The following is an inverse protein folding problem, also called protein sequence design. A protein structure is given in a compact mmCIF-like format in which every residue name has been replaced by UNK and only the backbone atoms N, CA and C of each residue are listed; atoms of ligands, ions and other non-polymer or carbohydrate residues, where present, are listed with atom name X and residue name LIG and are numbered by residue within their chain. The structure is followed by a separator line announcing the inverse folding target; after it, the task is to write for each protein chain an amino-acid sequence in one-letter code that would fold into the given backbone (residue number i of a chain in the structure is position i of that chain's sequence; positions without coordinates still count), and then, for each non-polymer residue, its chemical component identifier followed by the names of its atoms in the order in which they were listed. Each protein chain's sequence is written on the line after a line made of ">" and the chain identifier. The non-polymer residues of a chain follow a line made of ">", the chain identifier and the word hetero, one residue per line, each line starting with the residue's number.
data_IF_615487471815
#
_entry.id   IF_615487471815
#
_cell.length_a   1.000
_cell.length_b   1.000
_cell.length_c   1.000
_cell.angle_alpha   90.00
_cell.angle_beta   90.00
_cell.angle_gamma   90.00
#
_symmetry.space_group_name_H-M   'P 1'
#
loop_
_entity.id
_entity.type
_entity.pdbx_description
1 polymer ?
#
# COMPACT_ATOMS: atom_id res chain seq x y z
N UNK A 1 -19.15 12.72 16.49
CA UNK A 1 -18.18 13.36 15.49
C UNK A 1 -18.06 12.03 14.08
N UNK A 2 -17.94 12.80 12.88
CA UNK A 2 -18.53 11.77 12.10
C UNK A 2 -16.80 11.42 11.69
N UNK A 3 -16.59 10.20 11.34
CA UNK A 3 -15.95 9.03 11.29
C UNK A 3 -16.04 8.86 9.60
N UNK A 4 -14.70 8.41 8.59
CA UNK A 4 -14.87 8.19 7.25
C UNK A 4 -14.28 6.86 7.19
N UNK A 5 -14.79 6.05 6.33
CA UNK A 5 -13.92 4.61 6.12
C UNK A 5 -13.95 4.75 4.74
N UNK A 6 -12.57 4.60 4.18
CA UNK A 6 -12.64 4.29 2.63
C UNK A 6 -12.05 2.45 2.19
N UNK A 7 -12.05 2.29 1.17
CA UNK A 7 -12.34 0.96 0.80
C UNK A 7 -11.78 0.80 -0.50
N UNK A 8 -10.89 -0.52 -0.83
CA UNK A 8 -10.23 -0.89 -2.34
C UNK A 8 -9.99 -2.06 -1.98
N UNK A 9 -9.71 -2.68 -3.17
CA UNK A 9 -9.57 -3.95 -3.41
C UNK A 9 -8.28 -4.18 -4.18
N UNK A 10 -7.38 -5.06 -4.31
CA UNK A 10 -6.42 -5.83 -5.30
C UNK A 10 -6.06 -6.95 -5.44
N UNK A 11 -5.81 -7.55 -7.01
CA UNK A 11 -6.24 -8.53 -7.32
C UNK A 11 -6.99 -9.54 -7.19
N UNK A 12 -7.92 -9.83 -8.18
CA UNK A 12 -9.55 -10.68 -7.84
C UNK A 12 -9.20 -12.32 -7.47
N UNK A 13 -9.92 -12.18 -7.03
CA UNK A 13 -10.12 -14.33 -6.13
C UNK A 13 -10.12 -15.06 -7.56
N UNK A 14 -10.53 -14.49 -8.53
CA UNK A 14 -11.04 -15.73 -9.67
C UNK A 14 -9.91 -15.22 -10.96
N UNK A 15 -8.67 -14.48 -10.76
CA UNK A 15 -8.05 -14.18 -11.70
C UNK A 15 -6.98 -15.52 -11.53
N UNK A 16 -6.12 -16.17 -12.81
CA UNK A 16 -5.20 -16.96 -13.29
C UNK A 16 -4.14 -16.97 -12.39
N UNK A 17 -3.80 -15.68 -12.79
CA UNK A 17 -1.91 -15.10 -12.91
C UNK A 17 -2.19 -14.80 -10.85
N UNK A 18 -2.78 -14.75 -10.45
CA UNK A 18 -2.89 -13.93 -8.67
C UNK A 18 -2.73 -14.93 -7.65
N UNK A 19 -1.71 -15.05 -6.71
CA UNK A 19 -1.81 -16.44 -5.67
C UNK A 19 -2.84 -15.69 -4.55
N UNK A 20 -2.85 -14.08 -4.27
CA UNK A 20 -3.20 -13.39 -3.57
C UNK A 20 -4.20 -12.49 -3.84
N UNK A 21 -5.26 -12.30 -3.15
CA UNK A 21 -6.12 -11.46 -3.34
C UNK A 21 -6.28 -10.14 -2.13
N UNK A 22 -6.06 -8.85 -2.04
CA UNK A 22 -5.92 -8.27 -0.89
C UNK A 22 -7.15 -7.05 -1.18
N UNK A 23 -7.47 -7.11 0.10
CA UNK A 23 -8.32 -5.93 0.30
C UNK A 23 -8.10 -5.07 1.67
N UNK A 24 -8.26 -3.60 1.46
CA UNK A 24 -7.35 -2.92 1.79
C UNK A 24 -8.83 -1.93 2.78
N UNK A 25 -8.54 -1.59 3.73
CA UNK A 25 -9.38 -0.28 4.75
C UNK A 25 -8.90 0.64 5.19
N UNK A 26 -9.31 1.91 5.06
CA UNK A 26 -8.78 3.19 5.87
C UNK A 26 -9.79 3.70 6.32
N UNK A 27 -9.54 4.09 7.56
CA UNK A 27 -10.43 4.68 8.98
C UNK A 27 -9.68 5.84 9.14
N UNK A 28 -10.50 7.03 9.27
CA UNK A 28 -9.84 8.51 10.63
C UNK A 28 -11.19 9.57 10.42
N UNK A 29 -10.63 9.96 11.38
CA UNK A 29 -11.91 11.19 11.77
C UNK A 29 -12.06 11.93 10.57
N UNK A 30 -13.36 12.71 10.18
CA UNK A 30 -13.42 13.63 9.16
C UNK A 30 -12.19 14.74 9.03
N UNK A 31 -11.72 15.03 10.48
CA UNK A 31 -11.20 16.41 10.45
C UNK A 31 -9.48 15.43 10.33
N UNK A 32 -9.13 15.13 10.27
CA UNK A 32 -8.29 14.01 9.75
C UNK A 32 -7.94 13.73 8.49
N UNK A 33 -9.26 13.77 7.72
CA UNK A 33 -9.22 13.43 6.59
C UNK A 33 -9.37 14.99 5.55
N UNK A 34 -9.93 15.86 5.64
CA UNK A 34 -9.92 17.19 5.71
C UNK A 34 -8.30 17.55 5.67
N UNK A 35 -7.70 17.83 6.88
CA UNK A 35 -6.36 18.09 6.23
C UNK A 35 -5.42 17.27 4.95
N UNK A 36 -5.46 15.64 5.53
CA UNK A 36 -5.01 15.07 4.46
C UNK A 36 -5.18 15.62 3.26
N UNK A 37 -6.54 15.77 2.59
CA UNK A 37 -7.04 16.51 1.07
C UNK A 37 -6.30 17.49 1.13
N UNK A 38 -5.87 18.52 2.00
CA UNK A 38 -5.55 19.95 2.08
C UNK A 38 -4.07 19.60 1.78
N UNK A 39 -3.44 18.92 2.69
CA UNK A 39 -1.78 18.19 2.38
C UNK A 39 -2.02 18.06 0.68
N UNK A 40 -1.90 17.13 0.90
CA UNK A 40 -2.31 16.44 -0.53
C UNK A 40 -2.49 17.20 -1.99
N UNK A 41 -3.53 18.37 -1.74
CA UNK A 41 -3.68 19.06 -2.87
C UNK A 41 -2.38 20.32 -3.05
N UNK A 42 -1.83 20.45 -2.01
CA UNK A 42 -1.20 21.53 -1.51
C UNK A 42 0.72 21.09 -2.11
N UNK A 43 0.98 19.63 -1.63
CA UNK A 43 2.03 18.71 -2.22
C UNK A 43 1.80 18.76 -3.88
N UNK A 44 0.54 18.33 -4.23
CA UNK A 44 -0.03 18.67 -5.72
C UNK A 44 0.40 19.65 -6.89
N UNK A 45 0.01 20.44 -5.69
CA UNK A 45 0.53 22.47 -6.41
C UNK A 45 1.92 22.54 -6.39
N UNK A 46 2.51 22.31 -5.42
CA UNK A 46 3.72 22.79 -5.33
C UNK A 46 4.70 22.17 -6.12
N UNK A 47 4.44 20.58 -6.97
CA UNK A 47 5.11 19.61 -7.62
C UNK A 47 4.18 20.15 -8.85
N UNK A 48 3.77 20.77 -9.23
CA UNK A 48 2.56 20.70 -10.36
C UNK A 48 1.67 19.90 -10.95
N UNK A 49 1.43 18.70 -9.96
CA UNK A 49 1.24 17.03 -10.56
C UNK A 49 0.02 17.41 -10.68
N UNK A 50 -1.14 16.83 -11.37
CA UNK A 50 -2.49 16.50 -11.81
C UNK A 50 -2.75 14.83 -12.16
N UNK A 51 -1.57 13.89 -11.74
CA UNK A 51 -1.65 12.83 -11.74
C UNK A 51 -1.93 12.26 -10.32
N UNK A 52 -3.02 11.19 -10.78
CA UNK A 52 -3.32 10.48 -9.40
C UNK A 52 -2.09 9.87 -8.65
N UNK A 53 -1.99 9.47 -7.23
CA UNK A 53 -1.54 8.54 -6.92
C UNK A 53 -2.29 6.97 -6.79
N UNK A 54 -1.17 6.26 -7.91
CA UNK A 54 -1.41 4.51 -7.98
C UNK A 54 -0.39 3.72 -8.12
N UNK A 55 -0.11 3.19 -7.54
CA UNK A 55 0.87 2.10 -7.34
C UNK A 55 1.14 1.26 -8.21
N UNK A 56 0.55 0.74 -8.98
CA UNK A 56 0.82 -0.05 -9.92
C UNK A 56 0.82 0.69 -10.92
N UNK A 57 0.87 2.08 -11.19
CA UNK A 57 1.48 3.02 -12.20
C UNK A 57 2.94 3.63 -11.96
N UNK A 58 3.18 3.53 -10.52
CA UNK A 58 4.72 4.02 -10.28
C UNK A 58 5.99 3.27 -10.58
N UNK A 59 6.25 3.34 -12.55
CA UNK A 59 7.20 2.77 -12.71
C UNK A 59 8.32 3.13 -13.36
N UNK A 60 8.42 4.76 -13.18
CA UNK A 60 9.49 5.64 -13.37
C UNK A 60 9.66 6.35 -11.56
N UNK A 61 10.97 7.21 -11.73
CA UNK A 61 11.36 7.87 -10.83
C UNK A 61 11.22 9.58 -10.73
N UNK A 62 10.08 9.88 -11.59
CA UNK A 62 10.20 11.24 -11.84
C UNK A 62 8.78 11.97 -10.78
N UNK A 63 7.84 10.64 -10.36
CA UNK A 63 6.91 11.39 -9.70
C UNK A 63 7.18 10.44 -7.75
N UNK A 64 8.69 10.56 -7.95
CA UNK A 64 9.37 9.95 -6.34
C UNK A 64 8.69 10.86 -5.23
N UNK A 65 9.14 12.62 -5.36
CA UNK A 65 9.15 13.51 -4.37
C UNK A 65 7.82 13.28 -4.17
N UNK A 66 6.74 13.13 -4.76
CA UNK A 66 5.22 13.00 -4.45
C UNK A 66 5.00 12.31 -3.85
N UNK A 67 5.29 10.89 -4.27
CA UNK A 67 4.73 9.64 -3.44
C UNK A 67 5.56 9.39 -2.25
N UNK A 68 6.93 10.05 -2.07
CA UNK A 68 7.46 10.18 -1.01
C UNK A 68 7.03 11.19 0.08
N UNK A 69 6.77 12.34 -0.26
CA UNK A 69 5.73 13.45 0.50
C UNK A 69 4.66 12.96 0.78
N UNK A 70 3.67 12.49 -0.10
CA UNK A 70 2.65 11.76 0.25
C UNK A 70 2.33 10.59 1.65
N UNK A 71 2.79 9.88 1.33
CA UNK A 71 3.22 8.60 1.84
C UNK A 71 3.84 9.00 3.46
N UNK A 72 4.87 9.81 3.57
CA UNK A 72 5.76 10.49 4.74
C UNK A 72 4.89 11.03 5.59
N UNK A 73 3.92 11.89 4.70
CA UNK A 73 2.90 12.82 5.78
C UNK A 73 1.90 11.53 6.18
N UNK A 74 1.05 10.85 5.37
CA UNK A 74 0.10 9.78 5.75
C UNK A 74 0.33 9.00 7.09
N UNK A 75 1.74 8.84 7.12
CA UNK A 75 2.33 7.94 8.40
C UNK A 75 2.64 8.35 9.72
N UNK A 76 2.56 10.36 9.54
CA UNK A 76 2.44 10.81 10.63
C UNK A 76 0.71 11.31 10.73
N UNK A 77 0.05 11.15 10.97
CA UNK A 77 -1.38 10.99 11.15
C UNK A 77 -1.86 10.04 11.68
N UNK A 78 -3.11 10.25 12.61
CA UNK A 78 -3.88 9.56 13.11
C UNK A 78 -5.09 8.85 12.73
N UNK A 79 -4.93 8.12 11.19
CA UNK A 79 -5.21 7.38 10.71
C UNK A 79 -5.08 5.48 10.93
N UNK A 80 -6.33 4.50 10.94
CA UNK A 80 -5.92 3.18 10.75
C UNK A 80 -5.67 2.64 9.55
N UNK A 81 -4.83 1.69 9.01
CA UNK A 81 -5.85 0.31 7.93
C UNK A 81 -5.42 -0.59 8.75
N UNK A 82 -6.57 -1.34 7.97
CA UNK A 82 -6.62 -2.50 8.22
C UNK A 82 -6.49 -3.09 6.77
N UNK A 83 -5.56 -4.22 6.47
CA UNK A 83 -5.50 -4.79 5.14
C UNK A 83 -5.64 -6.42 5.10
N UNK A 84 -6.37 -7.29 4.50
CA UNK A 84 -6.58 -8.50 4.61
C UNK A 84 -6.20 -9.45 3.29
N UNK A 85 -5.22 -10.25 3.42
CA UNK A 85 -5.01 -11.12 2.81
C UNK A 85 -5.59 -12.61 2.57
N UNK A 86 -6.23 -12.99 1.27
CA UNK A 86 -6.58 -14.33 1.28
C UNK A 86 -5.97 -15.00 0.17
N UNK A 87 -5.59 -15.59 0.19
CA UNK A 87 -4.85 -16.71 -0.63
C UNK A 87 -5.51 -17.82 -1.28
N UNK A 88 -5.39 -17.84 -2.64
CA UNK A 88 -6.39 -17.85 -3.69
C UNK A 88 -6.58 -19.41 -3.46
N UNK A 89 -5.58 -19.67 -3.53
CA UNK A 89 -6.06 -21.76 -3.53
C UNK A 89 -6.87 -22.35 -2.42
N UNK A 90 -6.17 -21.39 -1.27
CA UNK A 90 -7.54 -21.55 0.16
C UNK A 90 -9.17 -21.18 -0.49
N UNK A 91 -8.73 -19.95 -0.53
CA UNK A 91 -10.26 -19.81 -1.36
C UNK A 91 -10.88 -21.03 -2.77
N UNK A 92 -10.41 -21.46 -3.57
CA UNK A 92 -10.75 -22.27 -4.61
C UNK A 92 -10.93 -23.49 -3.63
N UNK A 93 -10.30 -24.06 -3.07
CA UNK A 93 -10.81 -25.36 -1.88
C UNK A 93 -12.28 -25.24 -1.07
N UNK A 94 -12.54 -23.63 -1.03
CA UNK A 94 -13.77 -24.26 0.03
C UNK A 94 -14.50 -23.68 -1.34
N UNK A 95 -14.33 -22.99 -2.13
CA UNK A 95 -15.07 -22.79 -3.07
C UNK A 95 -15.58 -24.52 -3.10
N UNK A 96 -15.02 -25.41 -4.10
CA UNK A 96 -15.53 -26.61 -4.16
C UNK A 96 -15.95 -27.38 -3.14
N UNK A 97 -15.45 -27.54 -2.12
CA UNK A 97 -16.15 -27.96 -0.36
C UNK A 97 -17.68 -27.63 -0.59
N UNK A 98 -17.86 -26.15 -0.77
CA UNK A 98 -19.21 -25.59 -0.61
C UNK A 98 -19.93 -25.89 -2.03
N UNK A 99 -19.57 -26.75 -2.70
CA UNK A 99 -20.06 -26.68 -4.18
C UNK A 99 -20.58 -25.49 -4.72
N UNK A 100 -19.65 -24.06 -4.69
CA UNK A 100 -20.57 -22.72 -5.09
C UNK A 100 -19.11 -22.62 -6.09
N UNK A 101 -19.22 -21.83 -7.18
CA UNK A 101 -18.28 -21.46 -8.40
C UNK A 101 -17.69 -20.51 -7.37
N UNK A 102 -16.66 -19.85 -7.96
CA UNK A 102 -15.11 -18.93 -7.39
C UNK A 102 -15.75 -17.56 -7.77
N UNK A 103 -16.78 -17.33 -8.27
CA UNK A 103 -17.33 -16.02 -8.42
C UNK A 103 -18.18 -15.76 -7.60
N UNK A 104 -19.15 -16.84 -7.20
CA UNK A 104 -20.29 -16.79 -6.10
C UNK A 104 -19.27 -16.47 -4.44
N UNK A 105 -18.23 -17.37 -4.12
CA UNK A 105 -17.42 -17.01 -2.79
C UNK A 105 -16.81 -15.49 -3.08
N UNK A 106 -16.47 -15.09 -4.25
CA UNK A 106 -15.94 -13.67 -4.60
C UNK A 106 -16.86 -12.36 -4.16
N UNK A 107 -18.11 -13.15 -4.13
CA UNK A 107 -19.22 -11.49 -3.98
C UNK A 107 -19.61 -11.81 -2.75
N UNK A 108 -19.71 -13.23 -2.23
CA UNK A 108 -19.68 -13.45 -0.72
C UNK A 108 -18.99 -12.77 0.04
N UNK A 109 -17.28 -12.69 -0.40
CA UNK A 109 -16.51 -12.13 -0.05
C UNK A 109 -16.52 -10.42 -0.08
N UNK A 110 -16.82 -10.11 -0.84
CA UNK A 110 -16.88 -8.54 -1.04
C UNK A 110 -17.90 -8.16 0.38
N UNK A 111 -18.60 -8.62 0.41
CA UNK A 111 -19.56 -8.09 1.74
C UNK A 111 -18.83 -9.10 3.07
N UNK A 112 -18.11 -9.92 3.45
CA UNK A 112 -17.65 -10.61 4.39
C UNK A 112 -16.68 -9.90 5.21
N UNK A 113 -15.45 -9.85 3.90
CA UNK A 113 -14.49 -9.09 4.18
C UNK A 113 -13.80 -7.79 4.51
N UNK A 114 -14.99 -7.10 3.69
CA UNK A 114 -14.99 -5.13 4.69
C UNK A 114 -15.86 -5.14 5.52
N UNK A 115 -16.58 -5.80 5.87
CA UNK A 115 -17.53 -5.76 6.86
C UNK A 115 -16.42 -5.94 8.39
N UNK A 116 -15.54 -7.43 8.17
CA UNK A 116 -14.56 -7.20 9.31
C UNK A 116 -13.28 -6.29 9.31
N UNK A 117 -13.00 -5.71 8.22
CA UNK A 117 -12.31 -4.63 8.26
C UNK A 117 -12.32 -3.38 8.87
N UNK A 118 -13.80 -3.11 8.64
CA UNK A 118 -14.65 -1.62 9.00
C UNK A 118 -14.98 -2.15 10.14
N UNK A 119 -15.08 -2.83 10.83
CA UNK A 119 -15.74 -3.49 12.35
C UNK A 119 -14.06 -2.87 13.15
N UNK A 120 -13.17 -3.46 12.51
CA UNK A 120 -11.53 -3.74 12.93
C UNK A 120 -11.45 -2.18 13.23
N UNK A 121 -12.34 -1.11 12.18
CA UNK A 121 -11.81 0.35 12.35
C UNK A 121 -12.36 1.04 13.25
N UNK A 122 -13.37 0.62 13.20
CA UNK A 122 -14.94 1.50 13.98
C UNK A 122 -14.86 0.92 15.62
N UNK A 123 -14.58 -0.34 16.01
CA UNK A 123 -14.63 -0.95 17.13
C UNK A 123 -14.35 0.19 17.91
N UNK A 124 -13.76 0.78 18.51
CA UNK A 124 -13.26 1.60 19.60
C UNK A 124 -13.94 3.36 19.36
N UNK A 125 -14.81 3.25 18.36
CA UNK A 125 -15.25 4.82 18.01
C UNK A 125 -16.62 4.76 19.54
N UNK A 126 -16.92 6.13 19.76
CA UNK A 126 -17.54 6.83 20.74
C UNK A 126 -19.16 6.43 20.35
N UNK A 127 -19.96 5.98 21.54
CA UNK A 127 -21.20 6.30 21.25
C UNK A 127 -21.86 7.72 20.84
N UNK A 128 -22.69 7.31 19.19
CA UNK A 128 -23.43 8.16 19.05
C UNK A 128 -22.26 9.25 17.77
N UNK A 129 -21.21 8.65 17.08
CA UNK A 129 -20.55 8.87 16.22
C UNK A 129 -21.32 8.29 15.12
N UNK A 130 -20.73 9.30 14.12
CA UNK A 130 -21.41 8.52 12.39
C UNK A 130 -20.34 8.29 10.99
N UNK A 131 -20.68 6.88 10.50
CA UNK A 131 -19.79 6.64 9.56
C UNK A 131 -20.48 6.84 8.54
N UNK A 132 -19.68 7.52 7.55
CA UNK A 132 -19.86 7.06 6.11
C UNK A 132 -18.84 6.35 5.04
N UNK A 133 -19.00 5.26 4.99
CA UNK A 133 -18.23 4.38 3.95
C UNK A 133 -17.89 4.51 2.71
N UNK A 134 -16.58 5.02 2.11
CA UNK A 134 -17.02 5.25 0.84
C UNK A 134 -15.71 3.98 0.14
N UNK A 135 -16.20 3.30 -1.09
CA UNK A 135 -15.80 2.09 -1.67
C UNK A 135 -15.54 2.74 -3.15
N UNK A 136 -14.13 2.31 -3.73
CA UNK A 136 -13.90 2.60 -4.83
C UNK A 136 -14.84 2.30 -6.09
N UNK A 137 -15.09 2.73 -6.98
CA UNK A 137 -15.84 1.96 -8.07
C UNK A 137 -15.79 0.66 -8.75
N UNK A 138 -16.59 -0.12 -8.53
CA UNK A 138 -16.54 -1.38 -9.46
C UNK A 138 -17.99 -1.84 -9.43
N UNK A 139 -18.56 -1.57 -11.13
CA UNK A 139 -19.75 -2.26 -11.52
C UNK A 139 -20.06 -3.72 -10.62
N UNK A 140 -19.85 -4.64 -10.13
CA UNK A 140 -19.89 -5.72 -9.82
C UNK A 140 -20.95 -5.40 -8.74
N UNK A 141 -20.38 -4.54 -7.57
CA UNK A 141 -21.04 -3.97 -6.34
C UNK A 141 -22.43 -3.84 -6.16
N UNK A 142 -23.06 -3.30 -7.77
CA UNK A 142 -23.77 -2.90 -7.80
C UNK A 142 -24.78 -3.89 -8.05
N UNK A 143 -24.41 -5.14 -8.58
CA UNK A 143 -25.29 -6.42 -8.82
C UNK A 143 -25.40 -7.07 -7.79
N UNK A 144 -24.60 -6.86 -6.33
CA UNK A 144 -24.83 -7.92 -5.35
C UNK A 144 -25.29 -6.63 -4.27
N UNK A 145 -25.80 -5.96 -4.93
CA UNK A 145 -26.43 -4.70 -3.66
C UNK A 145 -25.70 -4.46 -2.39
N UNK A 146 -24.23 -3.89 -2.66
CA UNK A 146 -22.91 -4.15 -1.41
C UNK A 146 -23.20 -3.37 -0.75
N UNK A 147 -23.48 -1.92 -1.20
CA UNK A 147 -23.79 -0.57 -0.24
C UNK A 147 -24.60 -0.55 0.79
N UNK A 148 -25.91 -1.33 0.47
CA UNK A 148 -26.96 -1.42 1.65
C UNK A 148 -26.64 -2.89 2.40
N UNK A 149 -26.27 -4.06 1.78
CA UNK A 149 -25.74 -5.06 2.52
C UNK A 149 -24.31 -4.76 3.57
N UNK A 150 -23.92 -3.60 3.64
CA UNK A 150 -22.90 -3.21 4.23
C UNK A 150 -23.58 -2.38 5.03
N UNK A 151 -24.18 -1.17 5.11
CA UNK A 151 -24.56 -0.52 5.81
C UNK A 151 -25.58 -1.44 6.77
N UNK A 152 -26.39 -2.63 6.35
CA UNK A 152 -27.17 -3.12 7.54
C UNK A 152 -26.01 -4.08 8.48
N UNK A 153 -25.47 -5.12 7.43
CA UNK A 153 -24.35 -5.54 8.50
C UNK A 153 -23.37 -4.50 9.78
N UNK A 154 -23.06 -3.37 9.08
CA UNK A 154 -22.35 -2.76 10.01
C UNK A 154 -23.47 -2.39 10.86
N UNK A 155 -24.34 -1.49 11.05
CA UNK A 155 -24.97 -1.15 11.74
C UNK A 155 -25.77 -2.33 12.89
N UNK A 156 -26.03 -3.82 12.11
CA UNK A 156 -26.31 -4.78 13.13
C UNK A 156 -25.33 -5.40 13.67
N UNK A 157 -23.92 -5.35 13.86
CA UNK A 157 -22.78 -5.43 14.63
C UNK A 157 -22.85 -4.58 15.97
N UNK A 158 -23.31 -3.03 15.12
CA UNK A 158 -22.82 -2.05 16.66
C UNK A 158 -23.95 -2.34 17.52
N UNK A 159 -25.10 -2.38 16.84
CA UNK A 159 -26.51 -3.01 18.24
C UNK A 159 -26.06 -4.28 18.89
N UNK A 160 -25.37 -5.07 18.23
CA UNK A 160 -25.34 -6.37 18.59
C UNK A 160 -24.18 -6.32 19.60
N UNK A 161 -23.53 -5.56 19.45
CA UNK A 161 -22.00 -5.65 19.93
C UNK A 161 -21.77 -4.27 21.22
N UNK A 162 -22.77 -3.79 21.40
CA UNK A 162 -23.50 -2.35 21.80
C UNK A 162 -22.01 -1.06 22.07
N UNK A 163 -21.97 -1.21 20.17
CA UNK A 163 -20.64 0.29 20.17
C UNK A 163 -21.44 1.34 20.45
N UNK A 164 -22.77 1.54 19.67
CA UNK A 164 -23.65 2.69 19.52
C UNK A 164 -23.09 3.67 18.26
N UNK A 165 -22.27 3.39 17.68
CA UNK A 165 -22.23 4.06 16.11
C UNK A 165 -23.25 3.78 15.02
N UNK A 166 -23.28 4.58 14.09
CA UNK A 166 -23.86 4.29 12.96
C UNK A 166 -23.03 4.46 12.00
N UNK A 167 -23.51 3.51 10.95
CA UNK A 167 -22.94 3.96 10.03
C UNK A 167 -24.52 4.95 8.78
N UNK A 168 -24.03 6.04 8.40
CA UNK A 168 -24.72 6.43 7.59
C UNK A 168 -24.73 6.75 6.29
N UNK A 169 -24.06 6.00 5.59
CA UNK A 169 -24.04 6.06 4.29
C UNK A 169 -22.48 5.48 3.42
N UNK A 170 -23.32 4.53 2.56
CA UNK A 170 -22.19 3.89 1.76
C UNK A 170 -22.32 4.03 0.70
N UNK A 171 -21.11 4.77 0.17
CA UNK A 171 -21.28 5.38 -1.43
C UNK A 171 -19.99 4.55 -2.16
N UNK A 172 -20.35 4.09 -3.43
CA UNK A 172 -19.25 4.53 -4.29
C UNK A 172 -18.55 5.54 -4.70
N UNK A 173 -17.19 5.83 -4.76
CA UNK A 173 -16.49 6.84 -5.84
C UNK A 173 -15.60 6.65 -6.66
N UNK A 174 -15.26 7.37 -7.24
CA UNK A 174 -13.95 7.18 -8.42
C UNK A 174 -12.75 7.57 -7.47
N UNK A 175 -11.39 6.39 -7.53
CA UNK A 175 -10.63 7.11 -6.98
C UNK A 175 -9.73 8.12 -7.55
N UNK A 176 -10.02 8.61 -8.65
CA UNK A 176 -9.63 9.92 -9.75
C UNK A 176 -9.42 10.98 -8.79
N UNK A 177 -11.08 11.49 -7.82
CA UNK A 177 -11.36 12.27 -7.19
C UNK A 177 -11.30 11.96 -5.43
N UNK A 178 -11.07 10.76 -4.92
CA UNK A 178 -10.86 10.78 -3.74
C UNK A 178 -9.66 10.26 -3.01
N UNK A 179 -8.93 11.54 -2.63
CA UNK A 179 -7.48 11.13 -2.31
C UNK A 179 -7.30 10.24 -0.77
N UNK A 180 -7.93 9.96 -0.19
CA UNK A 180 -7.80 8.71 0.56
C UNK A 180 -7.84 7.06 0.29
N UNK A 181 -8.62 6.94 -1.27
CA UNK A 181 -8.95 5.71 -2.11
C UNK A 181 -7.23 5.27 -2.70
N UNK A 182 -6.83 7.05 -3.00
CA UNK A 182 -5.69 6.76 -3.73
C UNK A 182 -4.74 6.17 -2.43
N UNK A 183 -4.61 6.48 -1.14
CA UNK A 183 -3.79 6.36 -0.70
C UNK A 183 -3.72 5.43 0.14
N UNK A 184 -4.86 4.27 0.16
CA UNK A 184 -5.24 2.78 0.52
C UNK A 184 -4.59 2.54 -0.74
N UNK A 185 -4.97 2.92 -2.14
CA UNK A 185 -4.31 1.52 -2.88
C UNK A 185 -2.83 2.05 -3.05
N UNK A 186 -2.45 2.98 -2.60
CA UNK A 186 -1.05 2.65 -2.70
C UNK A 186 -0.51 1.98 -0.89
N UNK A 187 -0.50 2.41 -0.04
CA UNK A 187 -0.43 1.39 1.08
C UNK A 187 -0.12 0.08 0.60
N UNK A 188 -1.38 0.03 -0.10
CA UNK A 188 -1.66 -2.04 -0.38
C UNK A 188 -0.77 -2.07 -1.65
N UNK A 189 -0.68 -1.22 -2.29
CA UNK A 189 0.76 -1.97 -3.28
C UNK A 189 1.92 -2.00 -2.68
N UNK A 190 2.01 -0.77 -1.72
CA UNK A 190 3.61 -1.11 -1.27
C UNK A 190 3.78 -2.60 -0.46
N UNK A 191 2.42 -2.84 0.48
CA UNK A 191 2.14 -4.30 1.25
C UNK A 191 2.26 -5.55 0.47
N UNK A 192 1.37 -5.28 -0.85
CA UNK A 192 1.42 -6.14 -2.20
C UNK A 192 2.90 -6.70 -2.37
N UNK A 193 3.66 -5.82 -2.86
CA UNK A 193 4.91 -5.64 -3.55
C UNK A 193 5.88 -6.19 -2.21
N UNK A 194 5.64 -6.29 -0.91
CA UNK A 194 6.81 -6.75 0.02
C UNK A 194 6.34 -8.47 0.13
N UNK A 195 4.66 -8.79 0.28
CA UNK A 195 4.72 -9.78 0.59
C UNK A 195 5.17 -10.99 -0.67
N UNK A 196 4.44 -10.63 -1.87
CA UNK A 196 4.74 -11.23 -3.20
C UNK A 196 6.26 -11.12 -3.24
N UNK A 197 7.02 -10.75 -2.83
CA UNK A 197 8.79 -10.06 -2.70
C UNK A 197 9.11 -10.15 -4.16
N UNK A 198 7.84 -8.94 -4.45
CA UNK A 198 8.26 -8.45 -5.90
C UNK A 198 9.74 -7.73 -6.05
N UNK A 199 10.60 -7.67 -4.80
CA UNK A 199 11.98 -6.50 -4.75
C UNK A 199 13.04 -7.83 -5.10
N UNK A 200 12.83 -8.68 -5.28
CA UNK A 200 13.57 -10.19 -5.86
C UNK A 200 13.55 -10.14 -7.32
N UNK A 201 12.68 -9.75 -8.05
CA UNK A 201 12.75 -9.62 -9.71
C UNK A 201 13.34 -8.10 -10.15
N UNK A 202 14.57 -8.44 -10.16
CA UNK A 202 15.92 -7.25 -10.23
C UNK A 202 16.21 -6.90 -11.70
N UNK A 203 15.55 -7.51 -12.81
CA UNK A 203 15.37 -7.67 -13.88
C UNK A 203 14.75 -6.36 -14.49
N UNK A 204 13.27 -6.45 -13.79
CA UNK A 204 12.54 -5.65 -13.93
C UNK A 204 12.52 -3.47 -13.52
N UNK A 205 12.65 -3.01 -14.07
CA UNK A 205 12.86 -2.08 -13.99
C UNK A 205 12.02 -0.91 -13.45
N UNK A 206 10.64 -1.52 -13.11
CA UNK A 206 9.86 -1.06 -12.45
C UNK A 206 9.68 -1.51 -11.02
N UNK A 207 9.99 -2.78 -10.95
CA UNK A 207 10.66 -3.30 -9.59
C UNK A 207 11.56 -2.55 -9.00
N UNK A 208 12.25 -2.13 -9.51
CA UNK A 208 13.83 -1.50 -8.82
C UNK A 208 13.68 -0.07 -8.06
N UNK A 209 12.64 0.63 -9.39
CA UNK A 209 12.01 1.90 -8.97
C UNK A 209 10.89 1.48 -8.06
N UNK A 210 10.25 0.56 -7.81
CA UNK A 210 9.55 0.91 -6.44
C UNK A 210 10.63 0.11 -5.73
N UNK A 211 11.19 -0.71 -5.40
CA UNK A 211 12.23 -1.01 -4.28
C UNK A 211 12.71 0.69 -3.44
N UNK A 212 13.43 1.03 -4.86
CA UNK A 212 14.23 2.18 -4.37
C UNK A 212 13.28 3.56 -3.21
N UNK A 213 11.96 3.70 -3.91
CA UNK A 213 10.83 4.65 -3.16
C UNK A 213 10.41 4.07 -1.77
N UNK A 214 10.06 2.28 -1.59
CA UNK A 214 9.77 1.58 -0.70
C UNK A 214 10.98 1.88 0.49
N UNK A 215 12.42 1.40 0.21
CA UNK A 215 13.79 1.38 1.11
C UNK A 215 13.71 2.64 1.81
N UNK A 216 13.67 3.76 0.53
CA UNK A 216 13.96 5.30 1.15
C UNK A 216 12.91 5.59 2.31
N UNK A 217 11.48 5.20 1.85
CA UNK A 217 10.42 5.49 3.08
C UNK A 217 10.64 5.07 3.98
N UNK A 218 10.67 3.74 3.98
CA UNK A 218 11.04 2.69 5.47
C UNK A 218 12.30 3.26 6.51
N UNK A 219 13.47 4.20 5.73
CA UNK A 219 14.40 4.37 6.55
C UNK A 219 14.47 5.67 6.71
N UNK A 220 13.17 6.70 6.38
CA UNK A 220 13.54 8.17 6.69
C UNK A 220 12.47 7.98 7.88
N UNK A 221 12.78 8.63 9.05
CA UNK A 221 12.40 9.26 10.23
C UNK A 221 11.47 8.74 10.93
N UNK A 222 11.92 6.87 11.46
CA UNK A 222 11.11 6.28 11.76
C UNK A 222 9.89 5.57 11.29
N UNK A 223 9.67 6.11 9.58
CA UNK A 223 8.47 5.23 8.76
C UNK A 223 8.14 4.07 8.82
N UNK A 224 9.45 3.28 9.44
CA UNK A 224 9.30 1.98 9.31
C UNK A 224 8.01 1.85 10.47
N UNK A 225 8.29 2.55 11.43
CA UNK A 225 7.82 1.81 12.94
C UNK A 225 6.16 2.51 12.93
N UNK A 226 6.14 4.13 12.13
CA UNK A 226 5.06 4.11 11.82
C UNK A 226 3.74 3.32 11.27
N UNK A 227 4.47 2.94 9.87
CA UNK A 227 3.84 2.03 9.01
C UNK A 227 3.39 0.50 9.93
N UNK A 228 4.22 0.23 10.43
CA UNK A 228 3.76 -1.01 11.24
C UNK A 228 2.83 -0.44 12.52
N UNK A 229 2.83 0.47 13.31
CA UNK A 229 1.54 1.13 13.99
C UNK A 229 0.17 1.33 13.08
N UNK A 230 0.42 2.06 11.86
CA UNK A 230 -0.40 2.29 11.10
C UNK A 230 -1.13 0.87 10.32
N UNK A 231 -0.39 -0.16 9.95
CA UNK A 231 -0.94 -1.19 9.10
C UNK A 231 -1.06 -2.37 10.11
N UNK A 232 -2.91 -2.73 10.51
CA UNK A 232 -3.00 -3.92 10.81
C UNK A 232 -3.01 -4.90 9.27
N UNK A 233 -2.12 -5.93 9.25
CA UNK A 233 -2.01 -6.89 8.43
C UNK A 233 -2.69 -7.93 8.84
N UNK A 234 -3.82 -8.65 7.81
CA UNK A 234 -4.41 -10.21 8.28
C UNK A 234 -4.06 -11.13 7.05
N UNK A 235 -4.39 -12.26 7.62
CA UNK A 235 -4.46 -13.46 6.36
C UNK A 235 -5.45 -14.36 6.67
N UNK A 236 -6.96 -14.44 6.05
CA UNK A 236 -7.70 -15.29 5.60
C UNK A 236 -7.52 -16.45 5.51
N UNK A 237 -7.78 -17.70 6.16
CA UNK A 237 -7.57 -19.20 5.87
C UNK A 237 -8.49 -19.59 6.17
N UNK A 238 -8.72 -20.65 5.08
CA UNK A 238 -9.58 -22.12 5.34
C UNK A 238 -9.76 -22.91 6.49
N UNK A 239 -8.76 -22.96 7.49
CA UNK A 239 -8.57 -23.90 8.60
C UNK A 239 -9.28 -23.63 9.99
N UNK A 240 -9.29 -22.05 9.98
CA UNK A 240 -9.86 -21.19 11.08
C UNK A 240 -10.64 -20.41 10.96
N UNK A 241 -12.05 -20.58 12.09
CA UNK A 241 -12.65 -19.73 11.88
C UNK A 241 -12.45 -18.06 12.13
N UNK A 242 -11.11 -18.14 12.59
CA UNK A 242 -10.40 -16.72 12.89
C UNK A 242 -9.32 -16.29 11.92
N UNK A 243 -9.29 -14.78 11.42
CA UNK A 243 -8.25 -14.27 10.94
C UNK A 243 -7.40 -14.18 11.11
N UNK A 244 -5.83 -15.14 11.00
CA UNK A 244 -4.79 -14.72 11.59
C UNK A 244 -3.99 -12.88 11.52
N UNK A 245 -3.52 -12.54 12.38
CA UNK A 245 -2.79 -11.66 12.78
C UNK A 245 -1.51 -11.69 12.07
N UNK A 246 -0.76 -10.81 11.08
CA UNK A 246 0.54 -11.19 10.02
C UNK A 246 1.21 -10.16 10.98
N UNK A 247 2.75 -10.55 11.33
CA UNK A 247 3.70 -9.44 11.70
C UNK A 247 4.31 -9.03 10.30
N UNK A 248 4.16 -8.40 10.34
CA UNK A 248 4.43 -7.01 9.02
C UNK A 248 6.00 -6.43 9.13
N UNK A 249 6.86 -6.65 10.38
CA UNK A 249 8.25 -6.63 10.60
C UNK A 249 8.88 -7.70 9.68
N UNK A 250 8.31 -8.98 9.49
CA UNK A 250 8.90 -9.73 9.07
C UNK A 250 9.38 -9.72 7.37
N UNK A 251 8.26 -9.16 6.83
CA UNK A 251 8.29 -8.73 5.42
C UNK A 251 8.96 -7.32 4.95
N UNK A 252 9.20 -6.48 5.93
CA UNK A 252 9.96 -5.42 5.79
C UNK A 252 11.47 -5.52 6.34
N UNK A 253 11.65 -6.19 7.24
CA UNK A 253 12.85 -6.78 7.72
C UNK A 253 13.80 -7.43 6.61
N UNK A 254 12.96 -8.63 5.93
CA UNK A 254 13.49 -9.19 5.04
C UNK A 254 13.85 -8.28 3.71
N UNK A 255 12.67 -7.29 3.31
CA UNK A 255 12.78 -6.68 1.66
C UNK A 255 14.14 -5.70 2.35
N UNK A 256 14.39 -4.66 3.35
CA UNK A 256 15.83 -3.88 3.69
C UNK A 256 16.67 -4.81 3.85
N UNK A 257 17.00 -6.07 4.27
CA UNK A 257 18.39 -6.82 4.02
C UNK A 257 18.78 -6.94 2.40
N UNK A 258 17.63 -7.56 1.99
CA UNK A 258 18.20 -8.17 0.55
C UNK A 258 18.28 -6.88 -0.31
N UNK A 259 17.40 -5.10 -0.26
CA UNK A 259 17.63 -4.35 -0.90
C UNK A 259 18.88 -3.87 -0.20
N UNK A 260 19.56 -3.69 0.98
CA UNK A 260 20.44 -3.14 0.88
C UNK A 260 21.83 -4.12 0.53
N UNK A 261 21.65 -5.70 0.35
CA UNK A 261 22.91 -6.28 0.05
C UNK A 261 22.51 -5.94 -1.82
N UNK A 262 21.24 -5.90 -2.25
CA UNK A 262 21.63 -5.53 -3.94
C UNK A 262 22.09 -4.16 -4.19
N UNK A 263 21.86 -3.86 -3.41
CA UNK A 263 22.40 -2.09 -3.10
C UNK A 263 24.17 -2.07 -3.37
N UNK A 264 24.68 -2.64 -2.32
CA UNK A 264 26.00 -2.92 -2.06
C UNK A 264 26.63 -3.71 -3.35
N UNK A 265 26.11 -4.71 -4.10
CA UNK A 265 26.69 -5.49 -4.55
C UNK A 265 26.92 -4.46 -6.24
N UNK A 266 25.60 -3.59 -6.15
CA UNK A 266 25.45 -2.95 -7.94
C UNK A 266 26.33 -1.97 -8.07
N UNK A 267 26.53 -0.96 -6.28
CA UNK A 267 27.50 -0.13 -6.05
C UNK A 267 28.99 -0.33 -5.97
N UNK A 268 29.22 -1.55 -5.38
CA UNK A 268 30.67 -2.18 -6.22
C UNK A 268 30.57 -2.72 -7.47
N UNK A 269 30.25 -3.18 -8.22
CA UNK A 269 29.53 -3.21 -9.79
C UNK A 269 30.31 -1.88 -10.49
N UNK A 270 29.51 -0.98 -9.92
CA UNK A 270 29.80 -0.13 -10.78
C UNK A 270 30.86 1.32 -10.42
N UNK A 271 31.13 0.81 -8.98
CA UNK A 271 32.75 1.87 -9.08
C UNK A 271 33.89 1.04 -9.81
N UNK A 272 33.48 -0.23 -9.53
CA UNK A 272 35.00 -0.68 -10.36
C UNK A 272 35.19 -0.45 -11.82
N UNK A 273 33.74 -0.58 -12.86
CA UNK A 273 33.59 0.13 -13.80
C UNK A 273 34.35 1.53 -14.00
N UNK A 274 34.07 2.59 -12.61
CA UNK A 274 34.26 3.57 -12.76
C UNK A 274 36.00 3.67 -12.36
N UNK A 275 36.12 3.18 -11.73
CA UNK A 275 37.66 2.69 -11.50
C UNK A 275 38.64 2.25 -12.89
N UNK A 276 38.21 1.67 -13.79
CA UNK A 276 38.59 0.95 -14.82
C UNK A 276 38.33 2.59 -16.05
N UNK A 277 37.84 3.44 -16.03
CA UNK A 277 36.98 5.03 -16.85
C UNK A 277 37.40 6.05 -15.87
N UNK A 278 38.52 6.34 -15.31
CA UNK A 278 38.31 7.43 -14.13
C UNK A 278 37.77 8.79 -15.00
N UNK A 279 38.21 9.33 -15.85
CA UNK A 279 38.51 10.38 -16.69
C UNK A 279 37.22 10.61 -17.56
N UNK A 280 35.96 9.34 -17.50
CA UNK A 280 34.70 9.32 -18.94
C UNK A 280 33.53 9.87 -17.79
N UNK A 281 33.15 11.13 -18.61
CA UNK A 281 31.72 11.81 -17.92
C UNK A 281 30.47 10.70 -18.21
N UNK A 282 29.36 11.18 -17.62
CA UNK A 282 28.42 11.20 -17.28
C UNK A 282 27.55 10.60 -18.98
N UNK A 283 27.97 11.25 -20.52
CA UNK A 283 27.24 10.81 -21.28
C UNK A 283 28.14 9.57 -21.89
N UNK A 284 28.94 8.96 -21.54
CA UNK A 284 29.80 7.35 -22.37
C UNK A 284 29.17 6.83 -21.30
N UNK A 285 29.18 6.95 -19.52
CA UNK A 285 28.28 5.93 -19.02
C UNK A 285 26.60 5.45 -19.88
N UNK A 286 26.44 6.63 -20.36
CA UNK A 286 24.99 6.30 -20.71
C UNK A 286 25.02 5.91 -21.80
N UNK A 287 25.83 6.33 -23.15
CA UNK A 287 25.99 5.61 -24.46
C UNK A 287 26.98 4.73 -24.74
N UNK A 288 27.81 4.27 -24.22
CA UNK A 288 28.82 3.36 -23.87
C UNK A 288 28.26 2.31 -23.28
N UNK A 289 27.64 1.88 -21.68
CA UNK A 289 27.51 1.70 -21.13
C UNK A 289 25.82 0.91 -20.64
N UNK A 290 25.40 2.02 -21.67
CA UNK A 290 24.05 1.92 -21.15
C UNK A 290 23.28 1.80 -20.22
N UNK A 291 23.94 3.29 -19.01
CA UNK A 291 23.33 3.19 -18.10
C UNK A 291 22.41 4.10 -17.87
N UNK A 292 21.21 4.00 -17.12
CA UNK A 292 19.70 4.96 -16.99
C UNK A 292 20.43 5.70 -16.34
N UNK A 293 19.97 6.96 -16.14
CA UNK A 293 19.86 8.00 -15.57
C UNK A 293 19.64 7.62 -13.72
N UNK A 294 18.89 6.62 -13.60
CA UNK A 294 18.60 6.34 -12.39
C UNK A 294 20.27 5.66 -11.64
N UNK A 295 20.95 4.89 -12.47
CA UNK A 295 22.66 4.02 -12.05
C UNK A 295 23.19 5.17 -12.05
N UNK A 296 22.92 5.74 -12.09
CA UNK A 296 24.32 7.65 -12.33
C UNK A 296 24.14 7.92 -11.40
N UNK A 297 22.69 8.29 -11.10
CA UNK A 297 22.26 8.88 -9.20
C UNK A 297 22.47 7.91 -8.26
N UNK A 298 21.98 6.77 -8.62
CA UNK A 298 22.39 6.26 -7.06
C UNK A 298 24.17 6.18 -6.99
N UNK A 299 24.70 5.80 -7.87
CA UNK A 299 26.58 6.07 -7.90
C UNK A 299 26.85 6.91 -7.03
N UNK A 300 26.61 8.09 -7.43
CA UNK A 300 26.67 9.60 -7.12
C UNK A 300 26.03 10.03 -5.90
N UNK A 301 24.96 9.41 -5.08
CA UNK A 301 24.04 9.26 -4.29
C UNK A 301 25.63 8.95 -3.47
N UNK A 302 25.78 7.23 -3.38
CA UNK A 302 26.54 6.44 -2.42
C UNK A 302 27.70 6.78 -2.46
N UNK A 303 28.49 7.40 -3.34
CA UNK A 303 29.68 8.44 -3.37
C UNK A 303 30.25 9.66 -2.43
N UNK A 304 28.83 10.44 -2.68
CA UNK A 304 28.89 11.55 -1.51
C UNK A 304 28.51 10.77 -0.09
N UNK A 305 27.41 9.85 -0.01
CA UNK A 305 27.41 9.24 1.71
C UNK A 305 28.78 8.70 2.02
N UNK A 306 29.39 8.00 1.26
CA UNK A 306 30.84 7.52 1.33
C UNK A 306 31.87 8.42 2.09
N UNK A 307 32.15 9.41 1.45
CA UNK A 307 32.37 10.91 1.02
C UNK A 307 32.31 11.74 3.03
N UNK A 308 31.21 11.51 2.51
CA UNK A 308 30.45 12.30 4.50
C UNK A 308 30.65 11.44 5.16
N UNK A 309 31.00 10.22 5.07
CA UNK A 309 30.88 9.38 6.36
C UNK A 309 32.43 9.17 6.92
N UNK A 310 33.59 9.16 5.49
CA UNK A 310 34.70 9.54 5.59
C UNK A 310 35.11 10.67 6.39
N UNK A 311 34.67 11.82 6.07
CA UNK A 311 34.82 13.02 6.64
C UNK A 311 34.26 13.02 8.14
N UNK A 312 33.27 12.29 8.81
CA UNK A 312 33.03 12.83 10.39
C UNK A 312 33.60 11.23 11.10
N UNK A 313 34.60 10.94 10.70
CA UNK A 313 35.33 10.09 11.25
C UNK A 313 36.99 10.74 11.35
N UNK A 314 36.98 11.47 11.25
CA UNK A 314 38.29 12.24 11.93
C UNK A 314 38.35 13.60 12.68
#
# INVERSE_FOLDING_TARGET
>A
MKYEIYFDESNKLDQKTDNYSYYGALGASIQIIDKLNDNVSQINGSLNSKSELHFVNYTNDDKFIKYFEVISYVLNQDIKINIMIVDNNDAKEIAEKMNISIVELRELFYVKIPERLFYGLARNLNSNESIDIIIDENSEYEKINLMTKLEEQMNAHSVYRNKGYKVSSVKQKSSENEIPLQIIDTIMGIIVFLVERNFEEQSSKAKIIKSDLIYRLLIHNNNLEKLHNLVNLYKWNNKSEDITLLDLSKYTGSFIIMKAEYDIKEITRLSKIMAKYPNKVTKFYREKMKYSNRQLRQLKGYISELEDKGRNNF
#
